data_IF_102564001119
#
_entry.id   IF_102564001119
#
_cell.length_a   1.000
_cell.length_b   1.000
_cell.length_c   1.000
_cell.angle_alpha   90.00
_cell.angle_beta   90.00
_cell.angle_gamma   90.00
#
_symmetry.space_group_name_H-M   'P 1'
#
loop_
_entity.id
_entity.type
_entity.pdbx_description
1 polymer ?
#
# COMPACT_ATOMS: atom_id res chain seq x y z
N UNK A 1 -11.73 32.06 11.21
CA UNK A 1 -11.70 31.06 10.82
C UNK A 1 -10.60 30.90 9.47
N UNK A 2 -9.90 30.12 9.82
CA UNK A 2 -9.00 30.06 8.23
C UNK A 2 -9.70 28.91 7.58
N UNK A 3 -9.57 28.79 5.90
CA UNK A 3 -9.83 27.94 5.16
C UNK A 3 -8.66 26.72 4.74
N UNK A 4 -8.94 25.70 5.56
CA UNK A 4 -8.03 24.59 4.62
C UNK A 4 -8.55 23.86 4.06
N UNK A 5 -7.18 23.09 3.38
CA UNK A 5 -7.61 22.08 1.97
C UNK A 5 -8.00 20.19 3.06
N UNK A 6 -8.70 19.79 2.58
CA UNK A 6 -9.10 18.30 3.04
C UNK A 6 -8.79 17.77 1.76
N UNK A 7 -8.10 16.48 1.51
CA UNK A 7 -7.36 15.71 0.15
C UNK A 7 -8.66 14.38 0.88
N UNK A 8 -9.65 14.08 0.17
CA UNK A 8 -10.35 12.91 0.37
C UNK A 8 -9.67 12.03 -0.47
N UNK A 9 -9.35 10.50 0.15
CA UNK A 9 -8.53 9.53 -0.54
C UNK A 9 -9.44 8.33 -0.44
N UNK A 10 -9.64 7.84 -1.75
CA UNK A 10 -10.15 6.25 -1.49
C UNK A 10 -9.72 5.53 -2.88
N UNK A 11 -10.05 4.54 -2.71
CA UNK A 11 -9.63 3.15 -3.61
C UNK A 11 -11.24 2.82 -4.67
N UNK A 12 -11.07 3.03 -5.99
CA UNK A 12 -11.97 2.97 -6.59
C UNK A 12 -12.09 1.53 -7.15
N UNK A 13 -13.18 1.02 -8.12
CA UNK A 13 -13.60 0.04 -8.47
C UNK A 13 -13.07 -1.13 -9.62
N UNK A 14 -11.77 0.03 -9.76
CA UNK A 14 -11.10 -0.66 -11.18
C UNK A 14 -11.15 -2.03 -10.98
N UNK A 15 -10.83 -3.31 -11.88
CA UNK A 15 -10.34 -4.34 -11.95
C UNK A 15 -9.31 -5.21 -13.24
N UNK A 16 -8.24 -5.65 -13.44
CA UNK A 16 -7.99 -6.86 -11.52
C UNK A 16 -7.45 -5.64 -10.43
N UNK A 17 -7.20 -4.71 -10.83
CA UNK A 17 -6.58 -3.74 -9.63
C UNK A 17 -6.98 -2.40 -9.20
N UNK A 18 -7.31 -2.38 -8.25
CA UNK A 18 -7.56 -0.90 -7.83
C UNK A 18 -6.64 0.14 -7.65
N UNK A 19 -7.40 1.65 -7.58
CA UNK A 19 -6.32 2.52 -7.97
C UNK A 19 -7.18 3.61 -6.71
N UNK A 20 -6.22 4.24 -6.23
CA UNK A 20 -6.19 5.87 -5.51
C UNK A 20 -6.69 6.81 -6.35
N UNK A 21 -7.50 7.31 -5.75
CA UNK A 21 -8.48 8.74 -6.37
C UNK A 21 -8.12 9.48 -4.89
N UNK A 22 -8.33 10.89 -5.14
CA UNK A 22 -8.87 12.04 -4.76
C UNK A 22 -9.50 13.28 -5.28
N UNK A 23 -9.81 14.00 -4.07
CA UNK A 23 -10.53 15.51 -4.81
C UNK A 23 -9.94 16.35 -2.83
N UNK A 24 -9.68 17.54 -3.44
CA UNK A 24 -9.62 18.29 -2.52
C UNK A 24 -10.91 19.17 -2.16
N UNK A 25 -11.63 19.00 -0.82
CA UNK A 25 -12.47 19.91 0.29
C UNK A 25 -12.25 21.09 0.62
N UNK A 26 -12.55 22.16 0.46
CA UNK A 26 -12.11 23.59 1.21
C UNK A 26 -13.09 23.76 2.75
N UNK A 27 -12.91 23.85 3.42
CA UNK A 27 -13.68 23.79 4.73
C UNK A 27 -13.25 24.72 5.72
N UNK A 28 -13.97 25.25 6.50
CA UNK A 28 -13.66 26.16 7.95
C UNK A 28 -12.58 25.31 9.20
N UNK A 29 -11.03 25.91 9.04
CA UNK A 29 -10.28 25.04 9.91
C UNK A 29 -10.31 25.64 11.60
N UNK A 30 -9.42 25.38 12.36
CA UNK A 30 -8.83 23.85 12.54
C UNK A 30 -9.60 22.78 13.04
N UNK A 31 -9.36 21.06 11.95
CA UNK A 31 -10.18 19.69 12.25
C UNK A 31 -8.85 19.64 13.33
N UNK A 32 -10.06 19.32 14.11
CA UNK A 32 -9.05 18.47 15.49
C UNK A 32 -9.51 16.88 15.59
N UNK A 33 -11.02 16.49 15.17
CA UNK A 33 -11.56 15.11 15.29
C UNK A 33 -11.75 14.70 14.02
N UNK A 34 -11.73 13.64 13.12
CA UNK A 34 -12.75 12.62 12.54
C UNK A 34 -14.20 13.28 12.30
N UNK A 35 -14.74 13.24 13.31
CA UNK A 35 -16.08 13.62 13.51
C UNK A 35 -16.66 15.19 13.25
N UNK A 36 -15.68 16.33 12.58
CA UNK A 36 -15.61 17.66 12.32
C UNK A 36 -15.47 17.26 10.41
N UNK A 37 -15.10 16.49 9.84
CA UNK A 37 -14.87 16.00 8.49
C UNK A 37 -15.96 15.48 7.54
N UNK A 38 -17.13 16.20 7.17
CA UNK A 38 -17.91 15.78 6.41
C UNK A 38 -17.88 14.48 5.73
N UNK A 39 -19.00 13.69 5.83
CA UNK A 39 -19.18 12.87 4.19
C UNK A 39 -19.33 13.72 2.77
N UNK A 40 -18.94 13.20 1.97
CA UNK A 40 -18.74 13.52 0.76
C UNK A 40 -19.17 12.98 -0.49
N UNK A 41 -20.24 13.03 -0.82
CA UNK A 41 -20.77 12.51 -2.46
C UNK A 41 -19.89 12.64 -3.73
N UNK A 42 -19.58 11.66 -4.33
CA UNK A 42 -18.99 11.62 -5.76
C UNK A 42 -19.85 10.58 -6.87
N UNK A 43 -19.51 10.73 -8.41
CA UNK A 43 -19.75 9.94 -9.39
C UNK A 43 -19.25 8.73 -9.49
N UNK A 44 -19.79 7.80 -8.87
CA UNK A 44 -19.43 6.25 -8.64
C UNK A 44 -19.18 5.96 -10.04
N UNK A 45 -19.69 6.38 -11.76
CA UNK A 45 -19.60 5.81 -12.73
C UNK A 45 -17.96 6.34 -12.97
N UNK A 46 -17.59 7.26 -12.80
CA UNK A 46 -16.27 7.44 -13.40
C UNK A 46 -15.42 6.53 -13.00
N UNK A 47 -15.11 6.07 -11.84
CA UNK A 47 -14.34 5.09 -10.91
C UNK A 47 -14.90 3.68 -10.50
N UNK A 48 -15.85 3.08 -11.54
CA UNK A 48 -16.33 2.08 -11.90
C UNK A 48 -16.91 1.30 -10.53
N UNK A 49 -17.32 2.08 -9.45
CA UNK A 49 -18.44 1.51 -8.28
C UNK A 49 -19.84 2.26 -8.33
N UNK A 50 -20.38 2.73 -9.83
CA UNK A 50 -21.91 2.65 -9.93
C UNK A 50 -21.85 2.60 -11.54
N UNK A 51 -23.04 2.74 -11.79
CA UNK A 51 -24.30 2.49 -13.24
C UNK A 51 -24.78 4.06 -13.20
N UNK A 52 -24.47 4.94 -14.75
CA UNK A 52 -24.62 5.83 -14.98
C UNK A 52 -26.12 6.92 -14.84
N UNK A 53 -27.19 5.82 -14.06
CA UNK A 53 -27.76 5.60 -13.86
C UNK A 53 -28.53 5.92 -12.29
N UNK A 54 -27.54 5.56 -11.69
CA UNK A 54 -27.21 5.33 -10.26
C UNK A 54 -25.78 5.68 -9.67
N UNK A 55 -25.80 7.26 -9.96
CA UNK A 55 -23.63 6.96 -9.65
C UNK A 55 -23.37 7.63 -8.92
N UNK A 56 -24.35 7.90 -7.86
CA UNK A 56 -24.50 8.74 -6.51
C UNK A 56 -23.67 7.68 -5.19
N UNK A 57 -21.99 7.93 -5.22
CA UNK A 57 -21.15 7.15 -4.00
C UNK A 57 -20.91 8.60 -2.93
N UNK A 58 -20.52 8.17 -1.64
CA UNK A 58 -20.57 8.83 -0.34
C UNK A 58 -19.01 8.06 -0.18
N UNK A 59 -17.78 8.97 0.56
CA UNK A 59 -16.67 9.32 1.15
C UNK A 59 -16.86 9.29 2.37
N UNK A 60 -16.81 8.47 3.18
CA UNK A 60 -16.95 8.60 4.64
C UNK A 60 -15.37 8.19 4.98
N UNK A 61 -15.02 9.81 5.73
CA UNK A 61 -13.89 9.71 6.39
C UNK A 61 -13.71 8.56 7.62
N UNK A 62 -12.34 7.95 7.70
CA UNK A 62 -12.22 7.19 8.71
C UNK A 62 -10.57 7.37 9.52
N UNK A 63 -9.90 8.08 9.07
CA UNK A 63 -8.65 8.65 9.60
C UNK A 63 -8.34 9.80 9.00
N UNK A 64 -7.53 10.70 9.43
CA UNK A 64 -7.10 11.39 9.01
C UNK A 64 -5.01 12.38 9.25
N UNK A 65 -4.59 12.50 8.70
CA UNK A 65 -3.44 13.14 9.14
C UNK A 65 -2.93 14.71 8.77
N UNK A 66 -1.87 14.82 8.98
CA UNK A 66 -1.45 16.40 8.31
C UNK A 66 -0.90 15.85 7.13
N UNK A 67 -0.78 16.65 5.61
CA UNK A 67 -0.42 17.03 4.78
C UNK A 67 0.69 17.50 4.53
N UNK A 68 1.77 16.98 4.11
CA UNK A 68 3.40 17.15 4.42
C UNK A 68 3.31 17.40 2.81
N UNK A 69 2.29 17.18 1.77
CA UNK A 69 2.88 17.91 0.28
C UNK A 69 2.35 19.29 0.35
N UNK A 70 1.28 19.77 0.74
CA UNK A 70 1.10 21.13 1.20
C UNK A 70 0.82 21.86 2.40
N UNK A 71 1.63 21.05 3.35
CA UNK A 71 1.58 21.56 4.32
C UNK A 71 0.73 22.51 5.31
N UNK A 72 1.03 23.54 6.31
CA UNK A 72 0.32 24.25 6.97
C UNK A 72 -1.12 23.26 7.45
N UNK A 73 -2.54 23.90 7.42
CA UNK A 73 -3.32 23.16 8.48
C UNK A 73 -4.12 22.25 7.44
N UNK A 74 -3.57 21.66 6.13
CA UNK A 74 -3.96 21.01 5.54
C UNK A 74 -4.35 19.71 6.09
N UNK A 75 -4.97 18.55 5.54
CA UNK A 75 -5.10 16.97 5.58
C UNK A 75 -5.15 16.09 4.70
N UNK A 76 -4.54 15.31 4.98
CA UNK A 76 -5.25 13.79 4.07
C UNK A 76 -6.23 13.40 4.65
N UNK A 77 -7.11 12.76 4.44
CA UNK A 77 -8.18 11.87 4.64
C UNK A 77 -8.57 10.60 4.13
N UNK A 78 -8.24 9.57 4.74
CA UNK A 78 -8.39 8.02 4.17
C UNK A 78 -10.11 7.74 3.94
N UNK A 79 -10.76 7.52 3.01
CA UNK A 79 -12.11 7.01 2.88
C UNK A 79 -12.87 5.96 3.28
N UNK A 80 -13.58 5.62 3.15
CA UNK A 80 -14.37 4.44 3.10
C UNK A 80 -15.82 4.84 1.52
N UNK A 81 -15.60 3.67 0.69
CA UNK A 81 -16.97 4.43 -0.18
C UNK A 81 -18.05 3.22 0.18
N UNK A 82 -19.22 4.28 0.46
CA UNK A 82 -20.55 3.73 0.67
C UNK A 82 -21.35 4.02 -0.35
N UNK A 83 -22.51 3.21 -0.46
CA UNK A 83 -23.91 3.75 -1.72
C UNK A 83 -24.68 4.64 -0.55
N UNK A 84 -25.49 5.24 -1.66
CA UNK A 84 -26.06 6.16 -1.37
C UNK A 84 -26.97 6.04 -0.33
N UNK A 85 -27.24 4.81 0.33
CA UNK A 85 -28.41 4.29 1.34
C UNK A 85 -27.33 4.81 2.62
N UNK A 86 -26.07 4.23 2.74
CA UNK A 86 -25.09 4.41 3.75
C UNK A 86 -24.64 3.48 4.16
N UNK A 87 -24.58 2.47 3.13
CA UNK A 87 -24.55 0.81 3.39
C UNK A 87 -22.44 1.05 2.76
N UNK A 88 -22.10 -0.32 2.85
CA UNK A 88 -20.46 -0.08 2.65
C UNK A 88 -20.87 -0.66 1.24
N UNK A 89 -20.16 0.22 0.55
CA UNK A 89 -19.63 -0.79 -1.35
C UNK A 89 -19.12 -1.87 -1.08
N UNK A 90 -19.57 -2.78 -2.16
CA UNK A 90 -19.16 -3.81 -2.83
C UNK A 90 -17.42 -3.81 -2.72
N UNK A 91 -16.58 -2.47 -3.12
CA UNK A 91 -15.39 -2.30 -3.30
C UNK A 91 -14.62 -2.20 -2.21
N UNK A 92 -15.53 -1.50 -0.66
CA UNK A 92 -15.18 -1.43 0.44
C UNK A 92 -14.53 -2.49 0.86
N UNK A 93 -13.72 -3.06 0.76
CA UNK A 93 -12.76 -4.03 1.57
C UNK A 93 -12.48 -3.78 2.98
N UNK A 94 -11.92 -2.22 3.25
CA UNK A 94 -12.08 -1.79 4.71
C UNK A 94 -13.24 -2.51 5.56
N UNK A 95 -14.15 -2.31 5.17
CA UNK A 95 -15.46 -2.44 6.03
C UNK A 95 -15.57 -3.50 6.28
N UNK A 96 -14.98 -4.81 5.66
CA UNK A 96 -15.25 -5.83 6.16
C UNK A 96 -13.80 -6.70 6.63
N UNK A 97 -12.70 -5.46 6.93
CA UNK A 97 -11.99 -6.07 7.24
C UNK A 97 -11.83 -5.44 8.88
N UNK A 98 -12.54 -4.40 9.20
CA UNK A 98 -13.08 -3.79 10.18
C UNK A 98 -13.91 -4.90 11.22
N UNK A 99 -15.07 -6.06 10.37
CA UNK A 99 -15.62 -6.69 11.33
C UNK A 99 -14.42 -8.18 11.46
N UNK A 100 -13.93 -7.93 11.02
CA UNK A 100 -12.40 -9.02 11.10
C UNK A 100 -12.06 -8.84 12.25
N UNK A 101 -11.66 -7.51 11.92
CA UNK A 101 -10.38 -6.87 13.05
C UNK A 101 -11.29 -6.79 14.42
N UNK A 102 -12.32 -6.23 14.75
CA UNK A 102 -13.24 -6.02 15.93
C UNK A 102 -13.70 -7.73 16.59
N UNK A 103 -13.86 -8.84 15.93
CA UNK A 103 -14.45 -10.13 15.82
C UNK A 103 -12.92 -10.38 16.73
N UNK A 104 -11.74 -10.29 16.43
CA UNK A 104 -10.57 -10.69 17.16
C UNK A 104 -9.87 -9.85 17.61
N UNK A 105 -10.29 -8.81 17.92
CA UNK A 105 -9.45 -7.76 18.97
C UNK A 105 -8.73 -8.24 20.00
N UNK A 106 -9.01 -9.08 20.63
CA UNK A 106 -8.54 -9.66 21.99
C UNK A 106 -7.11 -10.68 21.56
N UNK A 107 -6.75 -10.76 20.41
CA UNK A 107 -5.84 -11.72 20.07
C UNK A 107 -4.68 -10.40 20.14
N UNK A 108 -4.81 -9.36 19.90
CA UNK A 108 -3.98 -8.24 19.69
C UNK A 108 -2.63 -7.99 18.38
N UNK A 109 -3.19 -8.38 17.47
CA UNK A 109 -2.77 -8.22 16.02
C UNK A 109 -2.39 -7.19 15.75
N UNK A 110 -0.85 -7.58 15.05
CA UNK A 110 -0.16 -6.12 14.41
C UNK A 110 0.63 -7.17 13.35
N UNK A 111 0.33 -5.89 12.46
CA UNK A 111 1.05 -6.29 10.80
C UNK A 111 2.22 -5.23 10.37
N UNK A 112 2.80 -5.52 9.85
CA UNK A 112 3.98 -5.21 9.39
C UNK A 112 4.04 -5.23 7.91
N UNK A 113 4.14 -4.33 6.88
CA UNK A 113 4.00 -4.42 5.53
C UNK A 113 5.12 -3.67 4.78
N UNK A 114 5.86 -4.84 4.02
CA UNK A 114 7.08 -4.25 3.32
C UNK A 114 6.48 -3.96 2.09
N UNK A 115 6.74 -2.91 1.45
CA UNK A 115 5.82 -2.48 -0.18
C UNK A 115 7.00 -2.07 -1.07
N UNK A 116 7.29 -3.26 -1.70
CA UNK A 116 8.11 -2.78 -2.90
C UNK A 116 7.28 -2.06 -4.32
N UNK A 117 8.19 -1.58 -4.92
CA UNK A 117 7.56 -0.57 -6.11
C UNK A 117 8.90 -0.44 -6.78
N UNK A 118 8.69 -0.30 -8.44
CA UNK A 118 9.75 0.75 -9.02
C UNK A 118 9.21 1.68 -9.70
N UNK A 119 10.33 2.44 -9.64
CA UNK A 119 10.13 3.96 -10.62
C UNK A 119 10.39 3.66 -12.22
N UNK A 120 9.37 4.52 -12.87
CA UNK A 120 9.32 4.26 -14.37
C UNK A 120 9.67 5.61 -14.58
N UNK A 121 10.48 5.89 -16.11
CA UNK A 121 10.35 7.25 -16.43
C UNK A 121 9.74 7.13 -17.98
N UNK A 122 8.70 7.83 -18.33
CA UNK A 122 8.00 7.15 -19.62
C UNK A 122 7.75 5.35 -19.52
N UNK A 123 8.67 4.61 -20.25
CA UNK A 123 8.49 3.24 -20.59
C UNK A 123 9.20 2.44 -19.75
N UNK A 124 10.68 2.75 -19.22
CA UNK A 124 11.95 2.24 -18.93
C UNK A 124 11.64 2.70 -17.18
N UNK A 125 12.31 1.73 -16.62
CA UNK A 125 12.41 1.57 -15.51
C UNK A 125 13.75 2.65 -15.05
N UNK A 126 13.19 2.99 -13.85
CA UNK A 126 14.28 4.43 -13.49
C UNK A 126 15.60 4.00 -13.81
N UNK A 127 16.60 4.64 -14.25
CA UNK A 127 18.22 4.26 -14.69
C UNK A 127 18.43 2.73 -15.28
N UNK A 128 17.58 2.84 -16.30
CA UNK A 128 17.80 2.03 -17.44
C UNK A 128 18.30 2.65 -18.06
N UNK A 129 19.63 1.86 -18.84
CA UNK A 129 20.48 2.47 -20.47
C UNK A 129 19.12 2.72 -21.41
N UNK A 130 19.34 3.96 -22.27
CA UNK A 130 18.87 4.19 -23.44
C UNK A 130 18.91 3.05 -24.50
N UNK A 131 17.92 2.14 -24.75
CA UNK A 131 18.01 1.09 -25.76
C UNK A 131 18.34 -0.15 -25.10
N UNK A 132 18.69 -0.70 -24.27
CA UNK A 132 19.42 -2.13 -23.18
C UNK A 132 18.85 -2.52 -22.07
N UNK A 133 19.59 -3.20 -21.19
CA UNK A 133 19.28 -3.75 -20.46
C UNK A 133 20.56 -3.01 -19.39
N UNK A 134 20.49 -2.86 -18.08
CA UNK A 134 21.18 -2.53 -17.07
C UNK A 134 22.42 -3.81 -16.57
N UNK A 135 23.57 -3.76 -15.92
CA UNK A 135 24.01 -4.97 -15.63
C UNK A 135 22.99 -6.27 -14.86
N UNK A 136 23.28 -7.38 -14.86
CA UNK A 136 22.22 -7.87 -14.51
C UNK A 136 22.32 -7.67 -12.88
N UNK A 137 20.72 -8.15 -12.39
CA UNK A 137 20.31 -7.78 -10.76
C UNK A 137 20.97 -8.30 -9.98
N UNK A 138 21.13 -7.59 -8.69
CA UNK A 138 21.86 -7.99 -7.08
C UNK A 138 22.38 -7.44 -6.73
N UNK A 139 23.38 -6.37 -7.33
CA UNK A 139 24.67 -5.39 -6.74
C UNK A 139 23.83 -4.01 -6.50
N UNK A 140 22.57 -3.88 -6.68
CA UNK A 140 21.71 -2.57 -6.77
C UNK A 140 21.36 -2.60 -5.00
N UNK A 141 21.12 -3.83 -4.63
CA UNK A 141 20.23 -4.32 -3.39
C UNK A 141 20.76 -3.19 -2.70
N UNK A 142 20.44 -2.63 -1.86
CA UNK A 142 21.29 -1.53 -0.81
C UNK A 142 21.97 -1.12 -1.18
N UNK A 143 22.25 -0.34 -2.94
CA UNK A 143 23.31 0.12 -3.29
C UNK A 143 23.86 1.66 -2.51
N UNK A 144 25.11 1.77 -3.07
CA UNK A 144 25.40 3.18 -2.48
C UNK A 144 26.13 3.59 -3.76
N UNK A 145 25.99 4.96 -4.23
CA UNK A 145 26.54 5.83 -5.40
C UNK A 145 26.01 5.83 -6.73
N UNK A 146 26.24 6.73 -7.59
CA UNK A 146 25.48 7.05 -8.40
C UNK A 146 24.93 6.00 -9.51
N UNK A 147 26.22 4.92 -9.69
CA UNK A 147 26.50 3.70 -10.48
C UNK A 147 25.83 2.32 -10.07
N UNK A 148 24.67 3.02 -8.86
CA UNK A 148 23.97 1.87 -8.42
C UNK A 148 22.83 2.25 -8.28
N UNK A 149 22.52 3.28 -7.54
CA UNK A 149 21.20 3.61 -7.18
C UNK A 149 20.45 4.87 -7.64
N UNK A 150 19.39 4.89 -7.95
CA UNK A 150 18.46 5.87 -9.18
C UNK A 150 16.99 5.76 -8.46
N UNK A 151 16.62 7.41 -8.14
CA UNK A 151 15.56 7.62 -7.58
C UNK A 151 15.26 8.13 -6.28
N UNK A 152 16.55 7.84 -5.41
CA UNK A 152 17.19 8.13 -3.82
C UNK A 152 16.26 9.58 -3.76
N UNK A 153 16.73 10.39 -4.06
CA UNK A 153 16.10 12.33 -3.88
C UNK A 153 14.46 12.05 -3.60
N UNK A 154 13.60 10.96 -4.90
CA UNK A 154 12.20 11.04 -4.85
C UNK A 154 11.88 9.84 -3.52
N UNK A 155 12.75 8.99 -3.27
CA UNK A 155 12.47 7.69 -1.87
C UNK A 155 12.84 8.54 -0.48
N UNK A 156 13.99 9.83 -0.33
CA UNK A 156 14.00 10.08 0.56
C UNK A 156 12.83 11.30 1.14
N UNK A 157 12.26 12.11 -0.17
CA UNK A 157 11.18 12.90 -0.30
C UNK A 157 10.07 12.13 0.52
N UNK A 158 9.75 11.30 -0.04
CA UNK A 158 8.39 10.44 -0.09
C UNK A 158 8.71 10.10 1.96
N UNK A 159 10.55 9.50 2.69
CA UNK A 159 10.37 8.80 3.74
C UNK A 159 9.64 10.16 4.55
N UNK A 160 10.74 11.30 3.90
CA UNK A 160 10.40 12.52 4.95
C UNK A 160 9.29 13.15 5.30
N UNK A 161 7.84 13.13 3.85
CA UNK A 161 6.38 13.09 3.45
C UNK A 161 6.12 12.23 4.57
N UNK A 162 6.63 11.08 4.96
CA UNK A 162 5.37 9.88 5.60
C UNK A 162 5.57 10.19 7.26
N UNK A 163 7.17 10.20 7.34
CA UNK A 163 7.79 10.93 8.97
C UNK A 163 6.71 12.10 9.00
N UNK A 164 6.94 13.55 8.55
CA UNK A 164 5.79 14.40 8.90
C UNK A 164 3.93 14.09 8.74
N UNK A 165 3.70 13.22 8.06
CA UNK A 165 2.37 12.65 8.17
C UNK A 165 2.29 12.32 9.57
N UNK A 166 3.15 11.56 9.96
CA UNK A 166 2.96 10.87 11.32
C UNK A 166 2.53 9.42 11.09
N UNK A 167 3.04 8.54 10.09
CA UNK A 167 2.87 7.53 9.61
C UNK A 167 4.15 6.59 10.21
N UNK A 168 3.65 5.28 10.90
CA UNK A 168 4.62 4.40 11.52
C UNK A 168 5.47 4.12 10.15
N UNK A 169 5.92 4.70 9.65
CA UNK A 169 7.03 4.13 8.35
C UNK A 169 8.38 3.55 9.25
N UNK A 170 8.64 2.46 8.90
CA UNK A 170 9.96 2.12 9.99
C UNK A 170 11.23 2.23 9.30
N UNK A 171 11.42 1.63 7.62
CA UNK A 171 12.21 2.06 6.59
C UNK A 171 12.05 2.05 5.29
N UNK A 172 13.10 2.02 5.00
CA UNK A 172 13.17 2.42 3.06
C UNK A 172 14.70 1.46 2.90
N UNK A 173 14.86 0.87 1.81
CA UNK A 173 15.80 -0.09 1.11
C UNK A 173 16.03 -0.11 -0.21
N UNK A 174 17.19 0.29 -1.46
CA UNK A 174 16.94 -0.22 -2.48
C UNK A 174 17.12 -1.26 -2.49
N UNK A 175 15.90 -1.94 -3.69
CA UNK A 175 15.93 -3.24 -4.12
C UNK A 175 16.42 -4.11 -5.36
N UNK A 176 17.04 -5.10 -5.54
CA UNK A 176 17.75 -6.13 -6.72
C UNK A 176 17.66 -5.59 -7.97
N UNK A 177 17.23 -4.56 -8.45
CA UNK A 177 16.73 -4.26 -9.51
C UNK A 177 17.06 -2.80 -9.96
N UNK A 178 17.32 -2.09 -10.50
CA UNK A 178 17.20 -0.59 -10.57
C UNK A 178 16.04 0.03 -10.79
N UNK A 179 16.17 1.31 -10.12
CA UNK A 179 14.74 1.71 -9.74
C UNK A 179 14.04 1.23 -8.77
N UNK A 180 14.24 0.07 -8.59
CA UNK A 180 13.05 -0.35 -7.54
C UNK A 180 13.58 -0.41 -6.22
N UNK A 181 12.59 0.00 -5.31
CA UNK A 181 12.38 0.43 -3.95
C UNK A 181 11.76 -0.39 -2.70
N UNK A 182 11.69 -0.74 -1.90
CA UNK A 182 10.84 -0.61 -0.82
C UNK A 182 10.70 0.35 0.10
N UNK A 183 9.80 0.36 0.99
CA UNK A 183 9.09 1.38 2.12
C UNK A 183 8.40 0.20 2.77
N UNK A 184 8.72 0.65 4.12
CA UNK A 184 7.76 -0.46 5.28
C UNK A 184 7.27 0.38 6.46
N UNK A 185 5.75 0.10 6.63
CA UNK A 185 5.25 0.32 7.18
C UNK A 185 4.83 -0.69 8.79
N UNK A 186 4.77 -0.32 9.88
CA UNK A 186 4.36 -1.16 11.19
C UNK A 186 5.50 -1.27 11.62
N UNK A 187 5.62 -2.28 13.00
CA UNK A 187 4.25 -2.87 13.93
C UNK A 187 3.23 -2.15 14.16
N UNK A 188 2.23 -2.14 13.50
CA UNK A 188 1.03 -1.65 14.10
C UNK A 188 -0.30 -2.59 14.13
N UNK A 189 -1.45 -1.83 14.63
CA UNK A 189 -2.63 -2.51 14.11
C UNK A 189 -3.45 -3.12 13.20
N UNK A 190 -3.98 -3.91 12.85
CA UNK A 190 -4.70 -4.62 11.83
C UNK A 190 -5.41 -3.16 11.15
N UNK A 191 -6.55 -2.68 11.48
CA UNK A 191 -6.90 -1.60 10.65
C UNK A 191 -6.04 0.05 10.13
N UNK A 192 -5.22 0.00 11.33
CA UNK A 192 -4.41 1.28 10.62
C UNK A 192 -3.34 0.86 9.96
N UNK A 193 -2.60 -0.54 9.81
CA UNK A 193 -2.06 -1.17 8.72
C UNK A 193 -2.46 -0.51 7.13
N UNK A 194 -3.31 -1.25 6.99
CA UNK A 194 -3.98 -0.90 5.38
C UNK A 194 -4.06 0.66 5.47
N UNK A 195 -5.09 1.29 6.36
CA UNK A 195 -4.96 2.80 6.08
C UNK A 195 -3.68 3.35 6.17
N UNK A 196 -2.93 3.17 6.62
CA UNK A 196 -1.27 3.91 6.73
C UNK A 196 -0.83 3.19 5.15
N UNK A 197 -0.38 2.14 4.70
CA UNK A 197 0.07 1.88 4.01
C UNK A 197 -0.71 2.17 2.51
N UNK A 198 -1.90 3.24 2.75
CA UNK A 198 -2.57 3.03 1.00
C UNK A 198 -2.53 4.85 1.48
N UNK A 199 -2.21 5.61 2.72
CA UNK A 199 -1.40 6.91 2.76
C UNK A 199 -0.19 7.13 1.89
N UNK A 200 0.55 5.93 2.55
CA UNK A 200 1.83 6.09 2.36
C UNK A 200 2.26 5.82 0.52
N UNK A 201 0.79 5.02 -0.10
CA UNK A 201 0.80 5.10 -1.68
C UNK A 201 0.99 6.22 -1.89
N UNK A 202 -0.15 6.90 -1.47
CA UNK A 202 -0.81 8.18 -2.00
C UNK A 202 0.19 8.98 -1.87
N UNK A 203 1.06 9.08 -1.19
CA UNK A 203 2.45 10.02 -0.50
C UNK A 203 3.66 9.77 -1.94
N UNK A 204 3.51 8.36 -1.94
CA UNK A 204 4.95 8.15 -3.11
C UNK A 204 4.16 8.59 -4.54
N UNK A 205 3.06 8.59 -4.57
CA UNK A 205 2.36 8.94 -6.61
C UNK A 205 2.62 10.17 -5.92
N UNK A 206 2.16 11.30 -5.16
CA UNK A 206 1.88 12.80 -5.32
C UNK A 206 3.25 13.17 -5.54
N UNK A 207 4.54 12.64 -4.65
CA UNK A 207 6.00 13.19 -4.95
C UNK A 207 6.50 12.49 -6.25
N UNK A 208 6.21 11.41 -6.72
CA UNK A 208 6.88 10.88 -7.67
C UNK A 208 6.46 12.12 -9.28
N UNK A 209 4.81 12.96 -9.14
CA UNK A 209 4.57 13.71 -9.69
C UNK A 209 5.44 14.71 -9.71
N UNK A 210 6.19 15.14 -8.87
CA UNK A 210 7.06 16.45 -8.84
C UNK A 210 7.95 16.21 -9.71
N UNK A 211 8.65 14.95 -9.85
CA UNK A 211 9.81 14.50 -10.34
C UNK A 211 9.90 14.04 -11.79
N UNK A 212 8.35 13.87 -12.49
CA UNK A 212 7.99 13.26 -13.82
C UNK A 212 8.71 12.18 -13.70
N UNK A 213 7.98 11.20 -12.35
CA UNK A 213 7.95 9.77 -12.61
C UNK A 213 6.79 9.04 -11.85
N UNK A 214 6.59 7.82 -13.03
CA UNK A 214 5.66 6.94 -12.02
C UNK A 214 5.96 5.66 -11.30
N UNK A 215 5.55 5.46 -10.41
CA UNK A 215 5.75 4.63 -9.24
C UNK A 215 4.58 3.30 -10.09
N UNK A 216 4.95 2.15 -9.59
CA UNK A 216 4.25 0.99 -9.97
C UNK A 216 4.22 -0.03 -8.78
N UNK A 217 3.34 -0.50 -8.50
CA UNK A 217 2.87 -1.90 -7.41
C UNK A 217 2.76 -3.01 -8.36
N UNK A 218 2.77 -2.93 -9.61
CA UNK A 218 3.07 -4.61 -10.26
C UNK A 218 3.83 -5.37 -10.06
N UNK A 219 3.06 -6.72 -9.60
CA UNK A 219 4.02 -7.80 -9.14
C UNK A 219 5.29 -8.35 -9.95
N UNK A 220 4.75 -7.96 -11.33
CA UNK A 220 6.17 -8.05 -12.21
C UNK A 220 6.06 -6.98 -13.27
N UNK A 221 6.95 -5.83 -13.04
CA UNK A 221 7.16 -4.61 -13.88
C UNK A 221 7.81 -4.87 -14.89
N UNK A 222 8.58 -5.56 -14.81
CA UNK A 222 9.32 -6.26 -16.23
C UNK A 222 9.36 -7.28 -16.49
N UNK A 223 9.14 -7.65 -17.61
CA UNK A 223 9.10 -9.11 -17.99
C UNK A 223 10.42 -9.61 -18.09
N UNK A 224 10.58 -11.02 -18.20
CA UNK A 224 11.44 -12.10 -18.11
C UNK A 224 12.37 -12.53 -16.68
N UNK A 225 13.46 -12.41 -17.22
CA UNK A 225 14.68 -12.56 -15.73
C UNK A 225 14.69 -11.44 -15.06
N UNK A 226 14.03 -10.70 -14.08
CA UNK A 226 13.91 -9.55 -13.70
C UNK A 226 13.28 -9.59 -12.40
N UNK A 227 13.93 -9.27 -11.18
CA UNK A 227 12.69 -9.23 -10.04
C UNK A 227 11.52 -9.04 -10.14
N UNK A 228 10.38 -9.46 -9.42
CA UNK A 228 9.13 -9.32 -8.88
C UNK A 228 9.22 -7.69 -8.18
N UNK A 229 8.10 -7.41 -7.51
CA UNK A 229 7.63 -6.66 -6.38
C UNK A 229 6.54 -6.68 -5.67
N UNK A 230 6.91 -7.30 -4.57
CA UNK A 230 5.74 -8.04 -4.03
C UNK A 230 5.18 -6.89 -2.18
N UNK A 231 4.37 -7.15 -1.60
CA UNK A 231 3.80 -6.58 -0.06
C UNK A 231 3.51 -7.76 1.19
N UNK A 232 5.61 -7.82 1.37
CA UNK A 232 5.50 -8.76 2.48
C UNK A 232 4.66 -8.29 3.46
N UNK A 233 4.10 -9.40 3.84
CA UNK A 233 3.20 -9.21 5.06
C UNK A 233 3.69 -9.92 6.43
N UNK A 234 4.10 -8.88 7.17
CA UNK A 234 4.95 -9.32 8.91
C UNK A 234 3.19 -9.65 9.49
N UNK A 235 3.47 -10.09 10.18
CA UNK A 235 1.97 -10.68 11.33
C UNK A 235 2.94 -11.19 12.53
N UNK A 236 1.71 -10.74 13.53
CA UNK A 236 1.83 -11.24 14.91
C UNK A 236 0.82 -11.42 15.63
N UNK A 237 0.17 -12.78 16.34
CA UNK A 237 -0.88 -12.14 17.60
C UNK A 237 -0.24 -11.68 19.04
N UNK A 238 -0.94 -11.64 20.05
CA UNK A 238 -0.40 -11.40 20.90
C UNK A 238 0.40 -12.78 21.95
N UNK A 239 -0.07 -13.83 21.76
CA UNK A 239 0.36 -15.23 21.65
C UNK A 239 1.28 -15.76 21.07
N UNK A 240 1.57 -15.14 19.78
CA UNK A 240 3.10 -15.55 19.09
C UNK A 240 4.26 -14.90 20.03
N UNK A 241 3.98 -13.69 20.21
CA UNK A 241 5.23 -12.77 20.71
C UNK A 241 5.39 -12.99 22.70
N UNK A 242 5.01 -13.98 23.15
CA UNK A 242 4.98 -14.70 24.29
C UNK A 242 5.85 -15.50 23.73
N UNK A 243 6.66 -16.12 25.23
CA UNK A 243 7.75 -17.52 25.55
C UNK A 243 6.87 -18.52 25.08
N UNK A 244 7.44 -19.28 24.55
CA UNK A 244 6.83 -20.81 23.35
C UNK A 244 5.89 -20.57 22.45
N UNK A 245 6.12 -18.54 21.92
CA UNK A 245 5.36 -18.83 20.29
C UNK A 245 5.59 -19.29 19.53
N UNK A 246 6.35 -19.84 19.37
CA UNK A 246 7.24 -20.54 18.11
C UNK A 246 5.90 -22.14 17.84
N UNK A 247 5.11 -22.08 18.85
CA UNK A 247 4.37 -23.28 18.08
C UNK A 247 3.66 -22.96 17.71
N UNK A 248 2.89 -21.71 18.33
CA UNK A 248 2.11 -21.10 17.60
C UNK A 248 2.05 -20.65 16.88
N UNK A 249 3.23 -20.17 16.02
CA UNK A 249 3.51 -19.86 15.05
C UNK A 249 3.37 -20.95 13.52
N UNK A 250 4.06 -22.33 14.17
CA UNK A 250 4.29 -23.58 13.52
C UNK A 250 2.81 -23.84 12.82
N UNK A 251 1.49 -23.44 14.38
CA UNK A 251 0.44 -24.10 13.98
C UNK A 251 -0.32 -23.12 13.16
N UNK A 252 -0.15 -21.59 13.45
CA UNK A 252 -0.86 -20.95 11.86
C UNK A 252 0.02 -21.09 10.69
N UNK A 253 1.39 -21.40 10.48
CA UNK A 253 1.81 -21.79 9.24
C UNK A 253 0.85 -23.20 8.76
N UNK A 254 0.60 -24.30 9.36
CA UNK A 254 -0.13 -25.37 9.22
C UNK A 254 -1.49 -25.01 8.52
N UNK A 255 -2.32 -23.81 9.28
CA UNK A 255 -3.29 -23.36 8.57
C UNK A 255 -3.65 -22.84 7.76
N UNK A 256 -2.29 -21.78 7.56
CA UNK A 256 -2.20 -20.96 6.13
C UNK A 256 -1.84 -22.10 5.06
N UNK A 257 -1.43 -23.20 5.11
CA UNK A 257 -1.00 -24.03 4.41
C UNK A 257 -1.94 -24.84 3.84
N UNK A 258 -3.35 -25.57 4.46
CA UNK A 258 -4.71 -25.48 4.31
C UNK A 258 -4.98 -24.49 3.53
N UNK A 259 -5.08 -23.53 3.54
CA UNK A 259 -5.59 -22.49 2.69
C UNK A 259 -5.11 -21.43 2.04
N UNK A 260 -3.98 -22.32 1.30
CA UNK A 260 -3.51 -21.60 -0.02
C UNK A 260 -3.61 -20.90 -0.93
N UNK A 261 -4.57 -21.77 -1.63
CA UNK A 261 -5.61 -21.70 -2.88
C UNK A 261 -5.97 -20.27 -2.76
N UNK A 262 -6.81 -20.67 -1.23
CA UNK A 262 -8.05 -19.30 -0.99
C UNK A 262 -7.05 -18.13 -0.88
N UNK A 263 -5.96 -17.82 -0.04
CA UNK A 263 -5.01 -16.91 0.01
C UNK A 263 -4.48 -16.38 -1.22
N UNK A 264 -4.01 -17.28 -2.05
CA UNK A 264 -3.65 -16.58 -3.60
C UNK A 264 -4.32 -16.09 -3.99
N UNK A 265 -5.74 -15.98 -4.31
CA UNK A 265 -6.83 -15.66 -4.62
C UNK A 265 -7.14 -14.14 -4.46
N UNK A 266 -7.06 -14.01 -2.85
CA UNK A 266 -7.01 -12.68 -2.60
C UNK A 266 -5.95 -11.77 -2.13
N UNK A 267 -4.85 -12.61 -2.78
CA UNK A 267 -3.30 -11.46 -2.31
C UNK A 267 -3.40 -10.30 -3.16
N UNK A 268 -4.17 -10.89 -4.23
CA UNK A 268 -4.06 -9.68 -5.67
C UNK A 268 -4.18 -10.26 -6.73
N UNK A 269 -3.96 -9.54 -7.93
CA UNK A 269 -3.85 -10.26 -9.89
C UNK A 269 -2.35 -10.67 -10.06
N UNK A 270 -2.30 -10.74 -10.80
CA UNK A 270 -0.97 -11.27 -11.56
C UNK A 270 0.30 -11.72 -10.42
N UNK A 271 -0.31 -12.55 -9.49
CA UNK A 271 0.71 -12.87 -8.56
C UNK A 271 1.37 -14.42 -9.46
N UNK A 272 1.18 -15.11 -10.38
CA UNK A 272 1.27 -16.11 -11.55
C UNK A 272 2.63 -15.57 -11.89
N UNK A 273 2.49 -14.38 -12.31
CA UNK A 273 3.78 -13.94 -13.03
C UNK A 273 4.87 -13.74 -12.32
N UNK A 274 4.53 -13.48 -11.28
CA UNK A 274 5.48 -13.22 -9.96
C UNK A 274 6.13 -14.37 -9.17
N UNK A 275 5.72 -15.26 -8.70
CA UNK A 275 5.79 -16.48 -7.95
C UNK A 275 5.90 -17.74 -8.80
N UNK A 276 6.90 -17.63 -9.46
CA UNK A 276 7.62 -18.36 -10.52
C UNK A 276 8.89 -19.24 -9.86
N UNK A 277 8.45 -19.51 -8.49
CA UNK A 277 10.24 -20.70 -8.07
C UNK A 277 11.44 -20.02 -7.96
N UNK A 278 11.46 -18.27 -8.97
CA UNK A 278 12.71 -17.69 -9.32
C UNK A 278 12.61 -16.12 -8.45
N UNK A 279 13.43 -15.96 -8.46
CA UNK A 279 13.89 -14.52 -8.12
C UNK A 279 13.29 -14.14 -6.22
N UNK A 280 13.95 -15.30 -5.27
CA UNK A 280 13.43 -15.50 -4.12
C UNK A 280 11.77 -15.55 -3.69
N UNK A 281 11.28 -16.34 -4.81
CA UNK A 281 9.84 -17.10 -4.73
C UNK A 281 9.69 -18.20 -4.46
N UNK A 282 8.54 -18.74 -3.82
CA UNK A 282 8.09 -20.22 -4.71
C UNK A 282 7.61 -20.05 -5.50
N UNK A 283 7.19 -21.12 -5.89
CA UNK A 283 6.38 -21.18 -7.14
C UNK A 283 4.82 -21.01 -6.54
N UNK A 284 3.59 -20.37 -7.16
CA UNK A 284 2.49 -20.00 -6.89
C UNK A 284 1.69 -21.24 -6.42
N UNK A 285 2.12 -22.52 -6.55
CA UNK A 285 1.72 -24.10 -6.70
C UNK A 285 1.99 -24.35 -5.15
N UNK A 286 3.39 -23.48 -4.44
CA UNK A 286 4.48 -24.41 -3.41
C UNK A 286 3.24 -23.58 -2.05
N UNK A 287 3.49 -24.35 -1.10
CA UNK A 287 3.84 -23.45 0.13
C UNK A 287 4.72 -24.11 0.76
N UNK A 288 5.42 -23.07 0.93
CA UNK A 288 6.77 -23.22 2.17
C UNK A 288 6.86 -22.58 3.34
N UNK A 289 7.19 -23.23 4.61
CA UNK A 289 7.62 -22.35 5.79
C UNK A 289 9.15 -22.81 6.29
N UNK A 290 9.79 -21.88 7.18
CA UNK A 290 10.93 -22.50 7.89
C UNK A 290 11.23 -21.40 8.91
N UNK A 291 12.23 -21.76 9.42
CA UNK A 291 12.75 -20.67 10.42
C UNK A 291 13.90 -20.05 9.05
N UNK A 292 13.55 -18.62 9.44
CA UNK A 292 14.65 -17.78 7.96
C UNK A 292 14.40 -18.68 6.47
N UNK A 293 13.47 -18.84 6.12
CA UNK A 293 12.99 -19.71 5.33
C UNK A 293 11.96 -18.35 4.07
#
# INVERSE_FOLDING_TARGET
MSKIKIEYIWIDGHLPTQKLRSKTKIIDGPIESISQIPDWGFDGSSTMQAEGSDSDCLLKPVCFVPDPVRGGDSILVMCEVMKADGTPHITNKRAACKVVAEKFASEDAWFGIEQEYTFFQGRSPLGWPEGGYPAPQGPFYCGVGADEVFGRDIVEDHLDACIKAGLEISGINAEVMPGQWEFQIGPIGTLEAGDQVWLARYLLYRIAEDYGVSATLHPKPVSGDWNGAGAHTNFSTKAMRKDGGIKIIETACEKLKEKHEEHIVMYGAHNEERLTGLHETCSIHDFRYGVSD
#
